data_IF_232841559669
#
_entry.id   IF_232841559669
#
_cell.length_a   1.000
_cell.length_b   1.000
_cell.length_c   1.000
_cell.angle_alpha   90.00
_cell.angle_beta   90.00
_cell.angle_gamma   90.00
#
_symmetry.space_group_name_H-M   'P 1'
#
loop_
_entity.id
_entity.type
_entity.pdbx_description
1 polymer ?
#
# COMPACT_ATOMS: atom_id res chain seq x y z
N UNK A 1 6.55 -0.92 -3.75
CA UNK A 1 7.73 -2.20 -3.85
C UNK A 1 6.33 -2.66 -2.28
N UNK A 2 5.35 -3.97 -2.28
CA UNK A 2 4.83 -4.62 -1.11
C UNK A 2 5.65 -5.30 -0.59
N UNK A 3 5.59 -5.78 0.73
CA UNK A 3 6.22 -6.93 1.23
C UNK A 3 5.24 -8.25 1.97
N UNK A 4 3.93 -7.68 1.53
CA UNK A 4 2.77 -9.05 2.45
C UNK A 4 3.25 -10.38 2.04
N UNK A 5 3.39 -11.25 3.03
CA UNK A 5 3.61 -12.80 2.94
C UNK A 5 5.18 -12.96 2.77
N UNK A 6 6.39 -11.77 2.06
CA UNK A 6 7.46 -12.37 2.34
C UNK A 6 7.86 -12.58 3.72
N UNK A 7 8.75 -13.59 3.87
CA UNK A 7 9.40 -13.80 5.22
C UNK A 7 11.07 -13.75 5.08
N UNK A 8 11.55 -13.59 6.46
CA UNK A 8 12.93 -14.08 6.55
C UNK A 8 13.83 -13.72 5.62
N UNK A 9 14.80 -14.40 4.81
CA UNK A 9 15.94 -14.48 3.64
C UNK A 9 15.67 -14.43 2.43
N UNK A 10 13.82 -14.50 2.34
CA UNK A 10 13.31 -14.25 0.85
C UNK A 10 12.43 -12.32 1.12
N UNK A 11 12.07 -12.10 1.84
CA UNK A 11 11.85 -10.78 2.27
C UNK A 11 12.95 -9.58 2.46
N UNK A 12 13.85 -10.31 3.03
CA UNK A 12 15.53 -9.18 2.66
C UNK A 12 15.82 -9.35 1.47
N UNK A 13 16.36 -10.59 0.65
CA UNK A 13 16.73 -10.39 -0.36
C UNK A 13 15.82 -9.59 -1.83
N UNK A 14 14.49 -9.71 -1.50
CA UNK A 14 13.41 -9.39 -2.71
C UNK A 14 13.52 -7.68 -2.36
N UNK A 15 13.71 -7.49 -0.81
CA UNK A 15 13.59 -6.07 -0.76
C UNK A 15 15.05 -5.25 -1.53
N UNK A 16 16.51 -6.23 -0.94
CA UNK A 16 17.31 -5.71 -1.77
C UNK A 16 17.70 -5.65 -3.15
N UNK A 17 16.86 -6.83 -3.80
CA UNK A 17 16.42 -6.87 -5.19
C UNK A 17 16.01 -5.59 -5.94
N UNK A 18 15.04 -5.13 -5.09
CA UNK A 18 14.01 -4.22 -6.06
C UNK A 18 14.74 -2.82 -5.46
N UNK A 19 15.30 -2.71 -4.46
CA UNK A 19 16.01 -0.95 -4.39
C UNK A 19 17.52 -1.36 -5.46
N UNK A 20 17.82 -2.61 -6.05
CA UNK A 20 19.16 -2.75 -6.97
C UNK A 20 18.43 -2.15 -8.41
N UNK A 21 16.91 -2.50 -8.32
CA UNK A 21 16.56 -2.70 -9.95
C UNK A 21 16.32 -1.18 -9.90
N UNK A 22 16.00 -0.35 -8.57
CA UNK A 22 15.55 1.11 -8.93
C UNK A 22 14.14 1.20 -8.31
N UNK A 23 13.65 0.47 -7.32
CA UNK A 23 12.29 0.78 -6.68
C UNK A 23 13.21 1.66 -5.70
N UNK A 24 12.10 3.47 -5.22
CA UNK A 24 12.46 3.92 -3.61
C UNK A 24 11.26 3.63 -2.71
N UNK A 25 9.94 2.97 -3.29
CA UNK A 25 9.11 2.71 -2.31
C UNK A 25 9.05 1.48 -1.81
N UNK A 26 8.95 1.14 -0.61
CA UNK A 26 8.75 0.17 0.14
C UNK A 26 7.93 0.19 1.05
N UNK A 27 7.11 -1.14 1.12
CA UNK A 27 5.79 -1.21 2.02
C UNK A 27 6.17 -2.24 2.84
N UNK A 28 5.50 -2.00 4.11
CA UNK A 28 5.83 -2.96 4.80
C UNK A 28 4.74 -2.93 6.05
N UNK A 29 4.45 -3.57 6.82
CA UNK A 29 3.20 -3.52 8.31
C UNK A 29 4.17 -4.50 9.53
N UNK A 30 3.44 -4.19 10.66
CA UNK A 30 3.76 -4.59 11.80
C UNK A 30 3.53 -6.25 11.29
N UNK A 31 1.62 -6.20 11.52
CA UNK A 31 1.01 -7.85 11.22
C UNK A 31 2.12 -8.48 10.16
N UNK A 32 2.90 -8.01 8.98
CA UNK A 32 3.59 -8.93 8.31
C UNK A 32 4.83 -9.98 8.96
N UNK A 33 5.11 -9.24 9.95
CA UNK A 33 6.42 -10.24 10.88
C UNK A 33 7.57 -10.44 10.32
N UNK A 34 7.75 -8.73 9.40
CA UNK A 34 8.98 -9.19 8.44
C UNK A 34 9.76 -7.46 8.18
N UNK A 35 9.33 -6.64 9.23
CA UNK A 35 10.19 -5.98 9.59
C UNK A 35 11.75 -5.89 9.79
N UNK A 36 12.08 -6.51 10.46
CA UNK A 36 13.39 -6.59 10.35
C UNK A 36 14.33 -7.16 9.46
N UNK A 37 13.76 -8.48 8.26
CA UNK A 37 14.05 -8.78 6.77
C UNK A 37 14.36 -7.39 6.14
N UNK A 38 12.87 -7.06 6.05
CA UNK A 38 13.15 -5.79 5.65
C UNK A 38 14.23 -4.58 6.02
N UNK A 39 14.36 -4.45 6.99
CA UNK A 39 15.01 -3.41 7.39
C UNK A 39 16.75 -4.31 7.12
N UNK A 40 16.99 -5.51 7.25
CA UNK A 40 17.89 -6.16 6.48
C UNK A 40 18.67 -5.86 5.14
N UNK A 41 17.61 -5.92 4.33
CA UNK A 41 17.17 -5.82 3.03
C UNK A 41 17.63 -4.58 2.48
N UNK A 42 17.00 -3.18 2.97
CA UNK A 42 17.57 -1.90 2.94
C UNK A 42 19.13 -1.74 2.98
N UNK A 43 19.63 -2.11 4.53
CA UNK A 43 20.69 -1.90 4.65
C UNK A 43 21.69 -2.66 3.64
N UNK A 44 21.22 -4.18 3.02
CA UNK A 44 22.10 -4.91 2.67
C UNK A 44 22.22 -4.36 0.64
N UNK A 45 21.18 -2.94 0.43
CA UNK A 45 20.75 -2.68 -0.81
C UNK A 45 22.00 -1.89 -1.16
N UNK A 46 22.81 -1.12 0.05
CA UNK A 46 23.54 0.10 -0.24
C UNK A 46 23.05 1.45 -0.62
N UNK A 47 21.64 1.20 -0.62
CA UNK A 47 20.92 2.68 -1.20
C UNK A 47 20.98 3.89 0.13
N UNK A 48 21.21 4.92 0.14
CA UNK A 48 21.18 5.55 1.33
C UNK A 48 19.94 5.68 1.74
N UNK A 49 19.47 5.43 3.20
CA UNK A 49 18.39 5.62 3.56
C UNK A 49 17.34 6.92 3.61
N UNK A 50 17.71 8.18 3.43
CA UNK A 50 16.79 8.87 2.59
C UNK A 50 16.68 9.42 1.17
N UNK A 51 16.94 8.16 0.64
CA UNK A 51 16.78 8.28 -0.85
C UNK A 51 15.40 7.54 -1.49
N UNK A 52 14.90 6.23 -0.16
CA UNK A 52 14.03 5.42 0.12
C UNK A 52 12.49 5.78 0.51
N UNK A 53 11.50 5.68 0.06
CA UNK A 53 10.13 5.98 0.75
C UNK A 53 10.03 4.69 1.49
N UNK A 54 10.26 4.81 2.79
CA UNK A 54 9.56 3.64 3.36
C UNK A 54 8.20 3.40 4.23
N UNK A 55 7.34 2.59 4.24
CA UNK A 55 6.09 2.37 4.83
C UNK A 55 5.91 1.46 5.82
N UNK A 56 5.68 1.72 7.02
CA UNK A 56 5.07 0.74 7.54
C UNK A 56 3.40 1.19 8.46
N UNK A 57 2.66 0.19 9.10
CA UNK A 57 1.20 0.50 9.21
C UNK A 57 1.33 -0.43 10.84
N UNK A 58 0.29 0.51 11.75
CA UNK A 58 -0.04 0.07 13.48
C UNK A 58 -0.95 -0.71 12.65
N UNK A 59 -0.91 -1.98 13.63
CA UNK A 59 -2.17 -3.29 13.58
C UNK A 59 -3.10 -2.58 14.82
N UNK A 60 -4.34 -3.11 14.44
CA UNK A 60 -5.63 -2.78 14.96
C UNK A 60 -5.32 -3.46 16.65
N UNK A 61 -4.75 -3.78 16.96
CA UNK A 61 -4.66 -4.49 18.44
C UNK A 61 -3.86 -3.64 19.15
N UNK A 62 -3.61 -2.60 18.45
CA UNK A 62 -1.86 -1.76 18.99
C UNK A 62 -2.65 -0.30 18.56
N UNK A 63 -4.06 0.08 18.81
CA UNK A 63 -4.47 1.48 18.39
C UNK A 63 -4.75 2.43 20.18
N UNK A 64 -4.48 2.05 20.79
CA UNK A 64 -4.85 2.73 21.94
C UNK A 64 -2.96 3.36 22.48
N UNK A 65 -3.28 4.95 22.68
CA UNK A 65 -2.13 5.83 22.26
C UNK A 65 -1.02 5.19 22.64
N UNK A 66 -0.72 5.22 24.29
CA UNK A 66 0.15 4.46 24.83
C UNK A 66 0.64 2.91 23.72
N UNK A 67 0.44 2.15 23.42
CA UNK A 67 0.63 0.81 22.31
C UNK A 67 0.83 1.34 21.37
N UNK A 68 0.27 2.72 20.30
CA UNK A 68 0.88 2.74 19.07
C UNK A 68 2.13 3.43 19.31
N UNK A 69 2.07 4.73 19.98
CA UNK A 69 3.58 4.88 19.66
C UNK A 69 4.58 4.10 20.05
N UNK A 70 4.38 3.30 21.16
CA UNK A 70 5.66 2.21 21.67
C UNK A 70 5.57 1.18 20.20
N UNK A 71 4.58 0.63 19.79
CA UNK A 71 4.97 -0.27 18.45
C UNK A 71 5.40 0.13 17.29
N UNK A 72 5.24 1.74 17.04
CA UNK A 72 5.91 2.36 15.83
C UNK A 72 7.45 1.98 16.52
N UNK A 73 7.78 2.77 18.09
CA UNK A 73 9.54 2.52 17.89
C UNK A 73 9.67 0.97 17.70
N UNK A 74 9.09 -0.06 18.43
CA UNK A 74 9.51 -1.06 18.04
C UNK A 74 9.63 -1.79 16.36
N UNK A 75 8.70 -0.91 15.77
CA UNK A 75 8.73 -0.92 13.81
C UNK A 75 10.24 -0.80 13.48
N UNK A 76 10.63 0.44 14.19
CA UNK A 76 11.88 1.12 13.76
C UNK A 76 13.12 0.99 14.40
N UNK A 77 13.27 0.56 15.48
CA UNK A 77 13.81 -0.45 15.55
C UNK A 77 14.57 -1.92 14.99
N UNK A 78 13.01 -2.34 14.37
CA UNK A 78 13.07 -3.86 13.75
C UNK A 78 14.03 -2.77 12.38
N UNK A 79 12.93 -2.53 11.87
CA UNK A 79 13.87 -1.59 10.49
C UNK A 79 15.00 -1.08 10.54
N UNK A 80 15.78 -0.83 11.54
CA UNK A 80 17.14 -0.19 11.95
C UNK A 80 17.43 1.29 11.37
N UNK A 81 15.73 1.96 11.54
CA UNK A 81 16.24 3.01 11.17
C UNK A 81 15.12 4.29 12.08
N UNK A 82 15.60 5.93 12.13
CA UNK A 82 15.25 6.41 13.50
C UNK A 82 13.36 7.09 12.76
N UNK A 83 13.29 6.67 11.72
CA UNK A 83 11.75 7.17 11.36
C UNK A 83 11.13 6.40 10.14
N UNK A 84 9.85 6.25 10.13
CA UNK A 84 9.79 5.99 8.33
C UNK A 84 9.30 7.25 7.64
N UNK A 85 8.97 7.11 6.33
CA UNK A 85 8.33 8.53 5.36
C UNK A 85 6.69 7.97 5.64
N UNK A 86 6.29 6.88 6.11
CA UNK A 86 4.80 7.08 5.99
C UNK A 86 4.25 6.34 6.81
N UNK A 87 4.07 6.16 8.30
CA UNK A 87 3.06 5.35 8.88
C UNK A 87 1.86 5.30 9.04
N UNK A 88 1.11 4.25 8.87
CA UNK A 88 -0.39 4.14 8.39
C UNK A 88 -1.21 3.34 9.75
N UNK A 89 -2.38 3.66 10.09
CA UNK A 89 -3.30 3.02 10.81
C UNK A 89 -3.73 1.71 9.14
N UNK A 90 -3.20 0.39 9.65
CA UNK A 90 -3.35 -0.58 8.91
C UNK A 90 -5.24 -0.86 8.85
N UNK A 91 -6.40 -1.26 9.79
CA UNK A 91 -7.55 -1.14 9.65
C UNK A 91 -8.13 -0.02 10.27
N UNK A 92 -8.97 0.49 10.67
CA UNK A 92 -9.67 1.29 11.22
C UNK A 92 -10.25 0.61 12.36
N UNK A 93 -10.52 0.74 13.85
CA UNK A 93 -10.88 -0.16 15.58
C UNK A 93 -12.12 -0.99 15.23
N UNK A 94 -11.62 -2.10 15.37
CA UNK A 94 -13.18 -3.25 15.16
C UNK A 94 -14.34 -2.82 15.88
N UNK A 95 -15.41 -3.05 15.50
CA UNK A 95 -16.18 -2.34 16.67
C UNK A 95 -15.86 -1.10 16.88
N UNK A 96 -15.14 -0.27 16.83
CA UNK A 96 -14.92 0.71 17.19
C UNK A 96 -13.99 0.80 18.78
N UNK A 97 -13.83 -0.17 18.78
CA UNK A 97 -13.41 -0.62 20.36
C UNK A 97 -12.58 0.79 21.34
N UNK A 98 -11.33 1.24 19.79
CA UNK A 98 -10.88 2.27 20.35
C UNK A 98 -11.16 3.55 19.33
N UNK A 99 -11.75 4.29 20.27
CA UNK A 99 -12.10 5.64 19.49
C UNK A 99 -11.46 6.47 18.39
N UNK A 100 -11.89 6.68 16.99
CA UNK A 100 -10.91 7.06 15.96
C UNK A 100 -10.45 8.26 16.26
N UNK A 101 -10.99 9.29 17.19
CA UNK A 101 -9.62 10.33 17.63
C UNK A 101 -8.36 10.24 18.29
N UNK A 102 -8.54 9.12 19.05
CA UNK A 102 -7.65 8.56 19.99
C UNK A 102 -6.49 7.98 19.18
N UNK A 103 -6.39 7.17 18.03
CA UNK A 103 -5.57 6.33 17.17
C UNK A 103 -5.08 7.40 16.39
N UNK A 104 -5.76 8.45 15.93
CA UNK A 104 -5.71 9.07 14.99
C UNK A 104 -4.61 10.36 15.67
N UNK A 105 -5.25 10.93 16.44
CA UNK A 105 -4.10 12.11 17.31
C UNK A 105 -2.88 11.58 18.18
N UNK A 106 -2.80 10.05 18.09
CA UNK A 106 -1.44 9.35 18.43
C UNK A 106 -0.64 8.85 17.39
N UNK A 107 -0.94 8.82 16.59
CA UNK A 107 -0.19 8.66 14.91
C UNK A 107 -0.13 10.47 14.83
N UNK A 108 -0.63 11.42 14.55
CA UNK A 108 -0.12 12.69 14.30
C UNK A 108 0.77 13.44 15.80
N UNK A 109 1.04 12.56 17.18
CA UNK A 109 2.08 12.96 17.99
C UNK A 109 3.15 12.10 17.75
N UNK A 110 2.90 10.66 17.43
CA UNK A 110 4.46 9.88 16.56
C UNK A 110 4.79 10.96 15.66
N UNK A 111 4.27 11.77 14.36
CA UNK A 111 4.84 12.48 13.84
C UNK A 111 5.52 13.93 14.18
N UNK A 112 4.90 14.04 15.18
CA UNK A 112 5.56 15.39 15.81
C UNK A 112 6.74 14.67 16.49
N UNK A 113 6.77 13.56 17.03
CA UNK A 113 8.25 13.48 17.80
C UNK A 113 9.39 12.65 16.64
N UNK A 114 8.68 12.70 15.42
CA UNK A 114 9.84 12.18 14.25
C UNK A 114 9.93 11.10 14.05
N UNK A 115 8.77 10.14 14.51
CA UNK A 115 8.99 8.61 14.10
C UNK A 115 8.43 8.53 12.93
N UNK A 116 7.80 9.34 12.55
CA UNK A 116 6.85 8.99 10.76
C UNK A 116 7.66 10.83 10.18
N UNK A 117 7.21 10.71 9.00
CA UNK A 117 7.35 11.99 8.37
C UNK A 117 5.86 12.29 8.12
N UNK A 118 5.14 11.41 7.56
CA UNK A 118 3.54 11.53 6.37
C UNK A 118 2.74 10.45 7.46
N UNK A 119 1.64 10.90 7.59
CA UNK A 119 0.82 9.72 8.54
C UNK A 119 -0.17 9.51 7.46
N UNK A 120 -1.08 8.44 7.20
CA UNK A 120 -2.15 8.26 6.43
C UNK A 120 -2.84 6.94 7.15
N UNK A 121 -3.94 6.53 6.17
CA UNK A 121 -4.73 5.42 7.03
C UNK A 121 -4.55 4.34 5.80
N UNK A 122 -5.34 2.97 5.99
CA UNK A 122 -5.58 1.97 5.11
C UNK A 122 -7.42 1.52 5.69
N UNK A 123 -7.62 0.98 4.20
CA UNK A 123 -8.95 0.42 4.19
C UNK A 123 -10.17 1.01 5.30
N UNK A 124 -10.28 2.75 5.06
CA UNK A 124 -11.33 3.35 5.80
C UNK A 124 -12.57 3.37 4.64
N UNK A 125 -13.39 3.75 5.12
CA UNK A 125 -14.63 3.83 3.96
C UNK A 125 -14.71 4.79 3.68
N UNK A 126 -15.79 5.09 2.52
CA UNK A 126 -15.98 7.07 2.47
C UNK A 126 -16.50 7.99 3.79
N UNK A 127 -17.03 7.31 4.91
CA UNK A 127 -17.62 7.72 5.90
C UNK A 127 -16.14 7.83 6.93
N UNK A 128 -15.77 6.78 6.94
CA UNK A 128 -14.88 7.01 8.00
C UNK A 128 -13.40 8.06 7.32
N UNK A 129 -13.43 7.62 5.91
CA UNK A 129 -11.93 8.93 5.90
C UNK A 129 -12.72 10.52 6.23
N UNK A 130 -14.21 10.63 5.78
CA UNK A 130 -14.43 12.03 6.42
C UNK A 130 -14.43 12.40 7.80
N UNK A 131 -14.40 11.47 8.56
CA UNK A 131 -14.08 11.76 10.10
C UNK A 131 -12.91 11.69 10.60
N UNK A 132 -12.11 10.96 9.56
CA UNK A 132 -10.74 11.18 9.89
C UNK A 132 -10.08 12.59 9.35
N UNK A 133 -10.50 12.95 8.17
CA UNK A 133 -10.07 14.72 8.21
C UNK A 133 -10.88 15.44 8.75
N UNK A 134 -11.99 15.34 9.80
CA UNK A 134 -12.29 16.35 10.63
C UNK A 134 -11.43 16.30 11.50
N UNK A 135 -11.39 15.15 12.54
CA UNK A 135 -10.33 15.00 13.32
C UNK A 135 -8.88 15.94 12.67
N UNK A 136 -8.41 15.28 12.17
CA UNK A 136 -7.15 15.92 12.26
C UNK A 136 -6.59 17.19 10.79
N UNK A 137 -8.09 17.44 10.11
CA UNK A 137 -7.56 18.52 9.37
C UNK A 137 -7.56 18.23 8.30
N UNK A 138 -7.90 18.96 6.80
CA UNK A 138 -7.51 18.99 5.25
C UNK A 138 -5.94 18.85 5.36
N UNK A 139 -5.45 17.76 4.42
CA UNK A 139 -4.13 17.82 3.75
C UNK A 139 -2.83 17.42 5.23
N UNK A 140 -3.78 17.08 6.36
CA UNK A 140 -3.20 15.95 7.21
C UNK A 140 -2.65 14.58 6.84
N UNK A 141 -3.88 13.82 6.31
CA UNK A 141 -3.35 12.52 5.71
C UNK A 141 -3.02 12.48 4.46
N UNK A 142 -1.91 11.77 4.09
CA UNK A 142 -1.24 11.41 3.13
C UNK A 142 -2.24 10.76 2.02
N UNK A 143 -2.56 9.94 2.39
CA UNK A 143 -3.17 8.41 1.50
C UNK A 143 -3.89 7.85 2.26
N UNK A 144 -4.93 7.17 2.02
CA UNK A 144 -5.65 5.69 2.13
C UNK A 144 -5.25 4.44 1.45
N UNK A 145 -4.64 3.69 1.73
CA UNK A 145 -3.93 2.34 1.12
C UNK A 145 -5.24 1.05 1.12
N UNK A 146 -6.18 1.13 -0.08
CA UNK A 146 -6.84 0.16 -0.10
C UNK A 146 -6.85 -0.93 -0.99
N UNK A 147 -6.88 -1.88 -1.40
CA UNK A 147 -7.42 -3.14 -2.18
C UNK A 147 -7.50 -2.19 -3.81
N UNK A 148 -7.11 -2.57 -4.57
CA UNK A 148 -7.17 -2.16 -6.02
C UNK A 148 -6.59 -3.03 -7.18
N UNK A 149 -7.69 -3.70 -8.40
CA UNK A 149 -7.13 -4.53 -8.98
C UNK A 149 -8.37 -4.34 -10.14
N UNK A 150 -7.98 -4.73 -11.27
CA UNK A 150 -8.95 -5.19 -12.18
C UNK A 150 -10.87 -5.30 -11.83
N UNK A 151 -10.41 -6.42 -11.16
CA UNK A 151 -11.69 -7.18 -10.78
C UNK A 151 -12.01 -6.28 -9.25
N UNK A 152 -11.69 -5.54 -8.79
CA UNK A 152 -12.19 -4.72 -7.72
C UNK A 152 -11.60 -3.36 -7.79
N UNK A 153 -12.27 -2.10 -8.91
CA UNK A 153 -12.01 -1.34 -8.98
C UNK A 153 -12.14 -0.35 -7.67
N UNK A 154 -12.63 -0.69 -6.75
CA UNK A 154 -12.92 0.34 -5.43
C UNK A 154 -13.42 1.75 -5.79
N UNK A 155 -14.30 2.18 -6.82
CA UNK A 155 -14.33 3.64 -7.63
C UNK A 155 -14.38 4.17 -6.31
N UNK A 156 -15.89 4.24 -5.72
CA UNK A 156 -16.29 5.14 -4.95
C UNK A 156 -15.00 5.44 -3.66
N UNK A 157 -14.62 4.63 -3.19
CA UNK A 157 -13.50 4.52 -2.12
C UNK A 157 -12.55 5.69 -2.91
N UNK A 158 -12.06 5.33 -3.82
CA UNK A 158 -10.99 5.69 -4.73
C UNK A 158 -11.14 7.48 -5.03
N UNK A 159 -12.07 7.70 -5.63
CA UNK A 159 -12.94 8.97 -6.15
C UNK A 159 -13.24 9.95 -5.03
N UNK A 160 -13.79 9.61 -3.77
CA UNK A 160 -13.89 10.35 -2.42
C UNK A 160 -12.44 10.46 -2.10
N UNK A 161 -11.56 9.49 -1.87
CA UNK A 161 -10.12 9.90 -1.05
C UNK A 161 -9.68 10.96 -2.29
N UNK A 162 -9.54 10.96 -3.51
CA UNK A 162 -8.53 11.58 -4.32
C UNK A 162 -9.59 13.29 -4.33
N UNK A 163 -10.80 13.29 -4.14
CA UNK A 163 -12.05 14.57 -3.63
C UNK A 163 -11.44 15.22 -2.32
N UNK A 164 -11.19 14.60 -1.57
CA UNK A 164 -10.86 14.76 -0.09
C UNK A 164 -8.97 15.11 0.05
N UNK A 165 -8.57 15.38 -1.03
CA UNK A 165 -6.81 15.16 -1.44
C UNK A 165 -6.30 14.18 -1.24
N UNK A 166 -6.53 13.45 -0.75
CA UNK A 166 -5.75 11.86 -0.20
C UNK A 166 -5.12 11.67 -1.34
N UNK A 167 -4.00 11.15 -1.53
CA UNK A 167 -3.57 10.33 -2.66
C UNK A 167 -3.99 8.76 -2.05
N UNK A 168 -4.28 7.62 -3.53
CA UNK A 168 -4.84 6.64 -3.35
C UNK A 168 -3.38 5.58 -3.12
N UNK A 169 -3.26 4.28 -2.12
CA UNK A 169 -2.12 3.57 -2.30
C UNK A 169 -2.87 2.23 -2.67
N UNK A 170 -2.70 1.70 -3.91
CA UNK A 170 -3.25 0.19 -4.23
C UNK A 170 -2.75 -0.87 -4.17
N UNK A 171 -3.27 -2.11 -2.78
CA UNK A 171 -2.60 -3.17 -2.78
C UNK A 171 -2.81 -4.47 -3.76
N UNK A 172 -2.55 -5.27 -3.16
CA UNK A 172 -3.35 -6.38 -4.38
C UNK A 172 -3.06 -6.18 -5.62
N UNK A 173 -2.50 -5.23 -6.41
CA UNK A 173 -2.87 -4.29 -7.94
C UNK A 173 -3.00 -5.97 -8.97
N UNK A 174 -2.24 -7.12 -8.39
CA UNK A 174 -2.45 -8.72 -9.36
C UNK A 174 -3.36 -9.28 -9.04
N UNK A 175 -4.33 -8.81 -7.71
CA UNK A 175 -5.23 -9.73 -7.51
C UNK A 175 -4.31 -11.17 -7.35
N UNK A 176 -3.67 -11.59 -6.44
CA UNK A 176 -2.89 -12.28 -6.30
C UNK A 176 -2.68 -13.36 -7.30
N UNK A 177 -2.21 -13.09 -8.46
CA UNK A 177 -2.24 -13.22 -9.50
C UNK A 177 -3.14 -13.88 -10.60
N UNK A 178 -4.72 -13.88 -10.31
CA UNK A 178 -5.87 -14.01 -10.95
C UNK A 178 -5.76 -13.05 -12.13
N UNK A 179 -4.96 -11.97 -12.71
CA UNK A 179 -5.31 -11.01 -13.57
C UNK A 179 -4.01 -11.86 -14.74
N UNK A 180 -3.49 -13.08 -14.26
CA UNK A 180 -2.92 -13.60 -15.34
C UNK A 180 -3.58 -14.67 -16.14
N UNK A 181 -4.47 -14.68 -15.54
CA UNK A 181 -5.60 -16.05 -16.49
C UNK A 181 -6.94 -15.22 -17.40
N UNK A 182 -6.78 -13.59 -16.93
CA UNK A 182 -7.83 -12.71 -18.02
C UNK A 182 -7.79 -12.69 -19.34
N UNK A 183 -8.46 -12.97 -20.24
CA UNK A 183 -8.38 -12.75 -21.78
C UNK A 183 -8.46 -11.87 -22.42
N UNK A 184 -8.88 -10.71 -21.14
CA UNK A 184 -8.87 -9.57 -22.06
C UNK A 184 -7.53 -8.41 -21.79
N UNK A 185 -6.82 -9.09 -20.25
CA UNK A 185 -5.58 -8.73 -20.34
C UNK A 185 -4.56 -9.27 -20.85
N UNK A 186 -4.75 -10.06 -20.85
CA UNK A 186 -3.81 -11.55 -22.25
C UNK A 186 -3.74 -10.54 -23.42
N UNK A 187 -5.04 -10.07 -23.83
CA UNK A 187 -5.29 -9.34 -25.10
C UNK A 187 -4.50 -8.10 -25.38
N UNK A 188 -5.11 -7.75 -24.21
CA UNK A 188 -3.87 -6.11 -23.94
C UNK A 188 -2.60 -6.06 -23.85
N UNK A 189 -2.64 -7.52 -23.56
CA UNK A 189 -0.68 -7.29 -22.76
C UNK A 189 -0.30 -7.76 -24.39
N UNK A 190 -0.45 -8.50 -25.62
CA UNK A 190 -0.23 -8.83 -26.28
C UNK A 190 -0.01 -7.97 -27.44
N UNK A 191 -0.60 -6.95 -27.33
CA UNK A 191 -1.12 -5.26 -28.24
C UNK A 191 0.36 -4.76 -27.62
N UNK A 192 0.54 -4.75 -26.19
CA UNK A 192 1.95 -3.77 -26.33
C UNK A 192 3.01 -4.74 -25.85
N UNK A 193 3.17 -5.86 -25.81
CA UNK A 193 3.83 -7.08 -25.54
C UNK A 193 4.64 -6.80 -24.80
N UNK A 194 3.66 -6.98 -23.39
CA UNK A 194 3.86 -7.06 -22.33
C UNK A 194 3.03 -8.39 -21.33
N UNK A 195 3.54 -8.27 -20.17
CA UNK A 195 2.59 -9.13 -19.49
C UNK A 195 1.00 -8.53 -18.93
N UNK A 196 0.13 -9.96 -18.70
CA UNK A 196 -1.18 -9.20 -18.03
C UNK A 196 -0.82 -8.67 -16.40
N UNK A 197 0.49 -8.82 -16.32
CA UNK A 197 1.09 -8.30 -14.77
C UNK A 197 0.85 -6.88 -15.06
N UNK A 198 1.79 -6.47 -15.77
CA UNK A 198 2.21 -5.39 -16.45
C UNK A 198 1.03 -4.35 -16.80
N UNK A 199 -0.19 -4.56 -17.77
CA UNK A 199 -1.54 -4.07 -17.97
C UNK A 199 -2.30 -3.47 -16.65
N UNK A 200 -2.08 -4.32 -15.50
CA UNK A 200 -3.60 -4.74 -14.88
C UNK A 200 -2.16 -2.94 -13.66
N UNK A 201 -1.40 -3.48 -13.47
CA UNK A 201 -0.35 -2.21 -13.00
C UNK A 201 -0.19 -0.64 -13.76
N UNK A 202 -0.34 -0.33 -15.10
CA UNK A 202 -0.37 0.09 -15.49
C UNK A 202 -1.96 0.75 -15.78
N UNK A 203 -3.10 -0.06 -15.23
CA UNK A 203 -4.02 0.60 -15.10
C UNK A 203 -4.39 0.86 -13.74
N UNK A 204 -4.05 0.57 -12.75
CA UNK A 204 -4.00 0.91 -11.77
C UNK A 204 -3.20 2.73 -11.28
N UNK A 205 -1.94 2.61 -11.88
CA UNK A 205 -1.39 3.70 -12.32
C UNK A 205 -2.21 4.59 -12.78
N UNK A 206 -2.69 4.39 -14.15
CA UNK A 206 -3.61 5.29 -15.34
C UNK A 206 -4.56 5.71 -14.32
N UNK A 207 -5.08 5.45 -12.89
CA UNK A 207 -6.12 5.94 -12.31
C UNK A 207 -5.58 7.21 -11.49
N UNK A 208 -4.08 7.37 -11.47
CA UNK A 208 -3.58 8.60 -10.56
C UNK A 208 -3.47 7.55 -8.76
N UNK A 209 -3.49 5.91 -8.71
CA UNK A 209 -3.10 5.01 -7.97
C UNK A 209 -1.52 4.77 -7.54
N UNK A 210 -1.17 4.76 -7.04
CA UNK A 210 0.32 4.51 -6.78
C UNK A 210 -0.41 2.41 -6.28
N UNK A 211 0.43 1.66 -7.41
CA UNK A 211 0.55 0.13 -7.02
C UNK A 211 2.00 0.08 -6.03
N UNK A 212 1.67 -1.26 -5.29
CA UNK A 212 2.75 -1.67 -4.93
C UNK A 212 2.43 -3.20 -4.70
N UNK A 213 3.04 -3.85 -5.63
CA UNK A 213 3.19 -5.36 -6.66
C UNK A 213 4.34 -5.92 -5.81
N UNK A 214 3.82 -6.73 -4.85
CA UNK A 214 5.42 -8.13 -4.58
C UNK A 214 5.90 -9.16 -5.36
N UNK A 215 6.94 -9.65 -5.30
CA UNK A 215 7.39 -10.32 -6.25
C UNK A 215 8.97 -10.83 -5.38
N UNK A 216 9.36 -12.00 -5.11
CA UNK A 216 10.93 -12.21 -4.70
C UNK A 216 11.51 -12.62 -6.21
N UNK A 217 11.20 -12.31 -7.44
CA UNK A 217 11.63 -12.80 -8.50
C UNK A 217 12.53 -11.45 -9.09
N UNK A 218 13.25 -11.46 -9.16
CA UNK A 218 13.78 -10.34 -10.07
C UNK A 218 13.53 -9.22 -11.44
N UNK A 219 13.40 -10.42 -12.05
CA UNK A 219 12.32 -10.44 -13.62
C UNK A 219 11.48 -9.66 -13.39
N UNK A 220 10.54 -10.41 -12.55
CA UNK A 220 8.82 -9.68 -12.65
C UNK A 220 9.05 -8.58 -11.54
N UNK A 221 10.07 -8.33 -10.22
CA UNK A 221 10.24 -6.62 -9.91
C UNK A 221 10.28 -5.95 -11.06
N UNK A 222 11.24 -5.81 -12.37
CA UNK A 222 11.61 -5.22 -13.13
C UNK A 222 10.45 -5.34 -13.84
N UNK A 223 9.78 -6.34 -14.65
CA UNK A 223 8.59 -5.90 -15.29
C UNK A 223 7.64 -5.31 -14.85
N UNK A 224 7.41 -5.12 -12.83
CA UNK A 224 6.69 -4.74 -12.77
C UNK A 224 7.18 -2.87 -12.52
N UNK A 225 8.01 -2.76 -12.11
CA UNK A 225 8.57 -1.14 -12.61
C UNK A 225 8.34 -0.78 -13.76
N UNK A 226 8.80 -1.27 -14.95
CA UNK A 226 8.78 -0.70 -16.15
C UNK A 226 7.31 -0.64 -16.76
N UNK A 227 6.51 -1.43 -16.19
CA UNK A 227 4.54 -0.98 -15.93
C UNK A 227 4.38 0.33 -15.63
N UNK A 228 5.07 0.69 -15.25
CA UNK A 228 4.90 2.26 -14.74
C UNK A 228 4.98 3.54 -15.80
N UNK A 229 5.63 2.66 -16.55
CA UNK A 229 6.03 3.50 -17.90
C UNK A 229 5.62 3.43 -18.82
N UNK A 230 4.45 2.50 -19.21
CA UNK A 230 3.27 1.54 -20.47
C UNK A 230 2.30 2.85 -20.12
N UNK A 231 1.82 3.02 -21.21
CA UNK A 231 0.69 4.03 -21.62
C UNK A 231 -0.42 3.19 -22.14
N UNK A 232 -1.57 3.10 -21.70
CA UNK A 232 -2.88 2.44 -22.14
C UNK A 232 -3.79 3.08 -22.98
N UNK A 233 -4.05 2.72 -24.01
CA UNK A 233 -5.18 3.76 -24.48
C UNK A 233 -6.33 3.26 -24.04
N UNK A 234 -7.48 4.60 -24.30
CA UNK A 234 -8.87 4.97 -23.45
C UNK A 234 -9.47 3.40 -24.00
N UNK A 235 -9.33 3.32 -25.07
CA UNK A 235 -10.26 1.99 -25.24
C UNK A 235 -9.67 0.77 -24.30
N UNK A 236 -8.53 0.72 -23.96
CA UNK A 236 -8.06 -0.45 -23.50
C UNK A 236 -8.08 -0.19 -21.82
N UNK A 237 -8.26 1.17 -21.26
CA UNK A 237 -8.29 1.27 -20.40
C UNK A 237 -10.03 0.99 -20.16
N UNK A 238 -11.21 1.24 -20.42
CA UNK A 238 -12.34 0.63 -20.86
C UNK A 238 -12.69 -0.34 -20.93
N UNK A 239 -11.89 -1.07 -21.83
CA UNK A 239 -12.11 -2.66 -21.51
C UNK A 239 -11.61 -3.35 -20.33
N UNK A 240 -11.06 -3.02 -19.44
CA UNK A 240 -10.05 -3.04 -18.44
C UNK A 240 -11.26 -2.55 -17.06
N UNK A 241 -11.88 -1.33 -17.12
CA UNK A 241 -12.81 -0.75 -16.52
C UNK A 241 -14.12 -1.93 -16.48
N UNK A 242 -14.52 -2.82 -17.43
CA UNK A 242 -15.86 -3.74 -17.30
C UNK A 242 -15.33 -4.92 -16.48
N UNK A 243 -13.96 -5.41 -16.49
CA UNK A 243 -13.62 -6.48 -15.45
C UNK A 243 -13.93 -6.72 -13.82
N UNK A 244 -14.22 -5.04 -13.47
CA UNK A 244 -14.64 -4.59 -12.26
C UNK A 244 -16.07 -5.21 -12.21
N UNK A 245 -15.98 -6.71 -11.21
CA UNK A 245 -17.29 -7.49 -10.64
C UNK A 245 -17.30 -7.44 -8.79
N UNK A 246 -16.74 -6.67 -8.67
CA UNK A 246 -16.58 -6.56 -6.83
C UNK A 246 -15.77 -7.55 -6.49
N UNK A 247 -15.01 -7.99 -6.93
CA UNK A 247 -14.36 -9.37 -6.50
C UNK A 247 -13.11 -8.88 -5.16
N UNK A 248 -13.38 -8.84 -4.06
CA UNK A 248 -12.97 -7.86 -2.77
C UNK A 248 -12.08 -9.78 -2.11
N UNK A 249 -10.82 -9.57 -2.24
CA UNK A 249 -9.70 -10.54 -1.71
C UNK A 249 -9.56 -10.54 -0.39
N UNK A 250 -8.86 -8.76 0.55
CA UNK A 250 -8.79 -8.75 1.58
C UNK A 250 -10.07 -8.66 2.51
N UNK A 251 -10.85 -9.73 2.96
CA UNK A 251 -12.54 -9.00 3.64
C UNK A 251 -12.18 -9.83 4.93
N UNK A 252 -11.08 -9.64 5.92
CA UNK A 252 -11.53 -10.47 6.82
C UNK A 252 -12.93 -9.95 8.44
N UNK A 253 -12.72 -10.67 8.87
CA UNK A 253 -14.32 -10.65 10.11
C UNK A 253 -14.32 -9.35 10.34
N UNK A 254 -13.37 -8.85 10.79
CA UNK A 254 -13.35 -7.37 11.60
C UNK A 254 -13.51 -6.09 10.29
N UNK A 255 -13.44 -6.50 9.22
CA UNK A 255 -13.21 -5.94 7.84
C UNK A 255 -14.61 -4.75 8.59
N UNK A 256 -14.72 -3.58 8.21
CA UNK A 256 -15.64 -2.56 7.95
C UNK A 256 -16.89 -2.76 7.13
N UNK A 257 -17.93 -2.29 7.15
CA UNK A 257 -19.18 -2.29 5.82
C UNK A 257 -18.50 -1.45 4.83
N UNK A 258 -17.94 -2.06 3.55
CA UNK A 258 -17.20 -1.59 2.80
C UNK A 258 -18.57 -0.84 2.05
N UNK A 259 -17.79 0.23 1.31
CA UNK A 259 -18.96 1.49 0.38
C UNK A 259 -19.56 0.39 -1.33
#
# INVERSE_FOLDING_TARGET
>A
MGTFRLKGDDARDAVKSALSLGYRHIDTAQMYENEAAVGDGITASGIPRRDIFLTTKIWHDRLRRSDLINSLQESLAQLKTDHVDLALIHWPSPDDEVPMEEYLNALKEAQKEGLTQHIGISNFTCAQMDQAVEILGKGTLLTNQVEVHPFLASRKVVEHAQALGLTVTGYMPLAVGKVMEDETLERIGRKYNVSPAQVAIAWVASRGIVPIPSSTRPQHQKANLEAMELRLSDEDIAAIDQLDRGERIANPGFAPAWD
#
